data_IF_431162669705
#
_entry.id   IF_431162669705
#
_cell.length_a   1.000
_cell.length_b   1.000
_cell.length_c   1.000
_cell.angle_alpha   90.00
_cell.angle_beta   90.00
_cell.angle_gamma   90.00
#
_symmetry.space_group_name_H-M   'P 1'
#
loop_
_entity.id
_entity.type
_entity.pdbx_description
1 polymer ?
#
# COMPACT_ATOMS: atom_id res chain seq x y z
N UNK A 1 -28.89 -8.42 13.89
CA UNK A 1 -30.04 -8.59 12.67
C UNK A 1 -29.67 -9.77 11.77
N UNK A 2 -30.89 -10.90 12.18
CA UNK A 2 -30.29 -12.10 10.63
C UNK A 2 -30.73 -11.57 9.59
N UNK A 3 -29.64 -12.21 8.38
CA UNK A 3 -29.48 -11.89 7.17
C UNK A 3 -31.07 -12.17 6.28
N UNK A 4 -32.06 -13.24 7.19
CA UNK A 4 -33.01 -13.72 5.80
C UNK A 4 -34.07 -12.20 6.41
N UNK A 5 -34.04 -11.24 7.36
CA UNK A 5 -34.82 -10.57 7.63
C UNK A 5 -34.98 -9.26 6.29
N UNK A 6 -33.54 -8.79 6.28
CA UNK A 6 -34.01 -7.67 4.83
C UNK A 6 -33.90 -8.51 3.80
N UNK A 7 -34.67 -8.20 2.92
CA UNK A 7 -34.33 -8.99 1.56
C UNK A 7 -33.48 -8.25 0.29
N UNK A 8 -33.21 -6.92 0.98
CA UNK A 8 -32.28 -5.82 0.36
C UNK A 8 -31.14 -6.19 0.14
N UNK A 9 -30.61 -6.63 1.83
CA UNK A 9 -29.34 -7.09 1.83
C UNK A 9 -29.14 -8.24 1.89
N UNK A 10 -29.62 -9.60 1.55
CA UNK A 10 -29.66 -10.84 1.15
C UNK A 10 -29.63 -10.88 -0.03
N UNK A 11 -30.44 -10.37 -1.14
CA UNK A 11 -30.07 -10.18 -2.42
C UNK A 11 -28.73 -9.41 -2.99
N UNK A 12 -28.26 -8.68 -2.12
CA UNK A 12 -27.12 -7.97 -2.46
C UNK A 12 -25.93 -8.74 -2.29
N UNK A 13 -25.99 -9.38 -0.65
CA UNK A 13 -25.09 -10.56 0.16
C UNK A 13 -25.47 -11.38 -1.20
N UNK A 14 -25.68 -12.03 -2.21
CA UNK A 14 -26.14 -13.16 -2.87
C UNK A 14 -25.51 -12.93 -4.45
N UNK A 15 -26.14 -11.60 -4.84
CA UNK A 15 -25.15 -11.06 -5.95
C UNK A 15 -23.54 -11.17 -5.71
N UNK A 16 -22.94 -10.32 -4.77
CA UNK A 16 -21.69 -10.24 -4.59
C UNK A 16 -21.00 -11.19 -4.41
N UNK A 17 -21.74 -12.50 -3.54
CA UNK A 17 -21.17 -13.80 -3.27
C UNK A 17 -21.11 -14.51 -4.55
N UNK A 18 -22.11 -14.75 -5.42
CA UNK A 18 -22.13 -15.57 -6.68
C UNK A 18 -21.14 -15.07 -7.75
N UNK A 19 -21.28 -13.20 -7.60
CA UNK A 19 -20.47 -12.78 -8.25
C UNK A 19 -18.79 -13.22 -8.38
N UNK A 20 -18.42 -13.12 -7.10
CA UNK A 20 -17.13 -13.37 -6.67
C UNK A 20 -16.80 -15.28 -6.61
N UNK A 21 -17.42 -16.11 -6.37
CA UNK A 21 -17.64 -17.25 -6.60
C UNK A 21 -17.39 -17.70 -8.60
N UNK A 22 -18.20 -16.96 -8.81
CA UNK A 22 -17.71 -17.61 -10.44
C UNK A 22 -16.26 -16.96 -11.11
N UNK A 23 -16.00 -15.50 -10.31
CA UNK A 23 -14.24 -15.28 -10.58
C UNK A 23 -13.52 -16.23 -9.82
N UNK A 24 -13.90 -16.56 -8.71
CA UNK A 24 -12.86 -17.86 -8.22
C UNK A 24 -13.00 -19.36 -9.16
N UNK A 25 -14.15 -19.68 -9.40
CA UNK A 25 -14.03 -21.13 -9.89
C UNK A 25 -13.51 -21.09 -11.76
N UNK A 26 -13.65 -20.10 -12.47
CA UNK A 26 -12.71 -19.45 -13.79
C UNK A 26 -11.06 -19.71 -13.44
N UNK A 27 -10.92 -19.13 -12.26
CA UNK A 27 -9.25 -19.33 -11.93
C UNK A 27 -8.98 -20.32 -11.34
N UNK A 28 -10.10 -21.38 -11.13
CA UNK A 28 -9.48 -22.70 -10.62
C UNK A 28 -9.99 -23.91 -11.68
N UNK A 29 -10.47 -23.32 -12.91
CA UNK A 29 -10.41 -24.54 -14.23
C UNK A 29 -11.41 -23.83 -14.91
N UNK A 30 -10.72 -23.98 -15.98
CA UNK A 30 -11.31 -23.15 -17.53
C UNK A 30 -11.95 -23.72 -18.15
N UNK A 31 -13.67 -23.84 -17.47
CA UNK A 31 -15.11 -24.11 -18.05
C UNK A 31 -15.39 -22.69 -19.01
N UNK A 32 -14.93 -23.00 -20.02
CA UNK A 32 -15.74 -22.37 -20.84
C UNK A 32 -16.85 -21.06 -21.11
N UNK A 33 -18.15 -21.60 -20.23
CA UNK A 33 -19.45 -21.18 -20.08
C UNK A 33 -19.15 -19.98 -18.64
N UNK A 34 -18.01 -20.38 -17.70
CA UNK A 34 -17.82 -19.75 -16.49
C UNK A 34 -17.06 -18.32 -16.93
N UNK A 35 -16.03 -18.95 -17.87
CA UNK A 35 -14.91 -17.88 -18.23
C UNK A 35 -15.93 -16.75 -19.06
N UNK A 36 -16.75 -16.99 -20.12
CA UNK A 36 -17.12 -16.06 -20.59
C UNK A 36 -17.85 -14.94 -19.16
N UNK A 37 -18.31 -15.45 -18.55
CA UNK A 37 -19.38 -14.93 -17.63
C UNK A 37 -17.98 -14.10 -16.41
N UNK A 38 -17.08 -14.76 -16.02
CA UNK A 38 -16.07 -14.20 -14.99
C UNK A 38 -14.89 -12.98 -16.21
N UNK A 39 -14.98 -13.13 -16.94
CA UNK A 39 -14.82 -12.30 -18.16
C UNK A 39 -15.22 -10.75 -18.19
N UNK A 40 -16.73 -11.25 -18.17
CA UNK A 40 -17.53 -10.14 -17.84
C UNK A 40 -17.50 -9.15 -17.00
N UNK A 41 -17.83 -10.46 -15.60
CA UNK A 41 -17.69 -9.14 -14.34
C UNK A 41 -16.35 -8.91 -14.29
N UNK A 42 -15.23 -9.18 -14.86
CA UNK A 42 -13.69 -8.37 -14.42
C UNK A 42 -13.48 -7.38 -15.21
N UNK A 43 -14.25 -7.82 -16.38
CA UNK A 43 -13.98 -6.30 -17.78
C UNK A 43 -14.97 -5.23 -16.48
N UNK A 44 -16.15 -5.44 -16.68
CA UNK A 44 -17.15 -4.14 -15.31
C UNK A 44 -16.20 -3.78 -14.28
N UNK A 45 -16.13 -4.27 -13.93
CA UNK A 45 -15.13 -3.91 -12.35
C UNK A 45 -13.77 -3.32 -12.94
N UNK A 46 -13.29 -3.63 -13.95
CA UNK A 46 -11.93 -2.92 -14.39
C UNK A 46 -12.36 -1.59 -14.76
N UNK A 47 -13.56 -1.35 -15.55
CA UNK A 47 -14.08 -0.23 -15.98
C UNK A 47 -14.48 0.46 -14.63
N UNK A 48 -15.03 -0.07 -13.81
CA UNK A 48 -15.94 0.79 -12.36
C UNK A 48 -14.43 1.20 -11.62
N UNK A 49 -13.10 0.56 -11.51
CA UNK A 49 -11.85 0.64 -10.86
C UNK A 49 -11.50 1.88 -11.38
N UNK A 50 -11.10 2.16 -12.80
CA UNK A 50 -10.65 3.30 -13.59
C UNK A 50 -11.81 4.77 -13.59
N UNK A 51 -12.94 4.56 -13.67
CA UNK A 51 -13.88 5.33 -13.17
C UNK A 51 -13.86 5.76 -11.45
N UNK A 52 -13.61 5.04 -11.13
CA UNK A 52 -13.56 5.14 -9.05
C UNK A 52 -11.91 5.99 -8.78
N UNK A 53 -10.97 5.47 -9.71
CA UNK A 53 -9.34 6.26 -10.09
C UNK A 53 -10.06 7.81 -9.93
N UNK A 54 -10.50 8.46 -11.30
CA UNK A 54 -10.95 9.01 -11.72
C UNK A 54 -11.58 9.81 -10.80
N UNK A 55 -12.50 9.58 -10.37
CA UNK A 55 -13.34 10.29 -8.94
C UNK A 55 -12.23 10.48 -7.97
N UNK A 56 -11.47 9.81 -7.14
CA UNK A 56 -10.54 9.74 -6.32
C UNK A 56 -9.57 11.22 -6.52
N UNK A 57 -9.29 11.21 -7.96
CA UNK A 57 -8.08 12.37 -8.26
C UNK A 57 -8.71 13.69 -8.47
N UNK A 58 -10.40 13.64 -8.49
CA UNK A 58 -10.91 14.42 -8.73
C UNK A 58 -11.62 15.00 -7.62
N UNK A 59 -11.55 13.88 -6.82
CA UNK A 59 -12.28 14.55 -5.28
C UNK A 59 -10.73 15.39 -4.19
N UNK A 60 -9.42 14.80 -4.40
CA UNK A 60 -7.99 15.00 -4.38
C UNK A 60 -7.58 16.68 -4.78
N UNK A 61 -8.09 16.52 -5.85
CA UNK A 61 -7.76 18.16 -6.54
C UNK A 61 -8.86 19.02 -6.30
N UNK A 62 -9.90 18.62 -6.17
CA UNK A 62 -11.35 19.61 -5.85
C UNK A 62 -11.06 19.78 -3.97
N UNK A 63 -10.40 19.15 -3.26
CA UNK A 63 -10.60 19.43 -2.03
C UNK A 63 -9.07 20.32 -1.84
N UNK A 64 -7.91 19.82 -2.23
CA UNK A 64 -6.96 20.80 -1.95
C UNK A 64 -6.83 21.75 -2.93
N UNK A 65 -7.52 22.00 -3.97
CA UNK A 65 -7.65 23.11 -5.12
C UNK A 65 -8.41 24.05 -4.54
N UNK A 66 -9.89 23.79 -3.71
CA UNK A 66 -10.44 24.75 -2.74
C UNK A 66 -9.56 25.23 -1.36
N UNK A 67 -8.75 24.26 -1.09
CA UNK A 67 -7.75 25.07 0.19
C UNK A 67 -7.09 25.62 -0.15
N UNK A 68 -6.49 25.83 -1.76
CA UNK A 68 -5.46 26.58 -2.09
C UNK A 68 -6.42 28.22 -2.50
N UNK A 69 -7.23 27.97 -3.30
CA UNK A 69 -8.03 29.07 -3.58
C UNK A 69 -8.42 30.02 -2.41
N UNK A 70 -8.94 28.96 -1.26
CA UNK A 70 -9.29 29.40 0.37
C UNK A 70 -8.07 30.19 1.01
N UNK A 71 -6.90 29.73 0.82
CA UNK A 71 -5.91 29.93 1.70
C UNK A 71 -6.30 29.58 3.01
N UNK A 72 -6.44 28.10 3.12
CA UNK A 72 -6.73 27.79 4.43
C UNK A 72 -4.97 27.35 5.07
N UNK A 73 -5.45 26.52 6.18
CA UNK A 73 -4.00 26.16 6.82
C UNK A 73 -3.22 25.22 6.01
N UNK A 74 -2.07 25.50 5.53
CA UNK A 74 -1.35 24.28 4.84
C UNK A 74 -1.56 24.65 3.31
N UNK A 75 -1.96 25.64 2.86
CA UNK A 75 -2.16 25.58 1.73
C UNK A 75 -1.21 25.63 0.34
N UNK A 76 -0.08 26.10 1.03
CA UNK A 76 1.11 25.66 0.04
C UNK A 76 1.93 23.59 -0.06
N UNK A 77 1.85 23.41 1.25
CA UNK A 77 1.37 21.89 1.07
C UNK A 77 0.58 21.33 -0.09
N UNK A 78 -1.05 21.88 -0.08
CA UNK A 78 -1.72 21.57 -1.12
C UNK A 78 -1.05 21.67 -2.21
N UNK A 79 -0.43 22.60 -2.65
CA UNK A 79 0.34 22.89 -3.84
C UNK A 79 1.30 21.91 -4.42
N UNK A 80 2.26 21.62 -3.51
CA UNK A 80 3.36 20.43 -3.74
C UNK A 80 2.28 19.23 -3.96
N UNK A 81 1.29 18.93 -3.49
CA UNK A 81 0.28 17.99 -3.78
C UNK A 81 -0.09 18.00 -5.27
N UNK A 82 -0.91 18.91 -5.84
CA UNK A 82 -1.59 19.08 -6.85
C UNK A 82 -0.60 19.00 -7.92
N UNK A 83 0.55 19.71 -7.88
CA UNK A 83 1.57 19.78 -8.59
C UNK A 83 2.32 18.39 -8.61
N UNK A 84 2.56 17.49 -8.08
CA UNK A 84 2.91 16.21 -7.77
C UNK A 84 1.93 15.48 -8.16
N UNK A 85 0.84 15.43 -8.47
CA UNK A 85 -0.65 14.63 -9.05
C UNK A 85 -0.60 15.06 -10.48
N UNK A 86 -0.43 16.54 -10.59
CA UNK A 86 -0.42 16.52 -12.11
C UNK A 86 1.25 15.75 -13.00
N UNK A 87 1.96 15.97 -12.07
CA UNK A 87 3.80 15.64 -13.04
C UNK A 87 3.46 13.89 -12.87
N UNK A 88 3.13 13.24 -11.87
CA UNK A 88 2.96 11.50 -12.26
C UNK A 88 1.92 11.33 -13.57
N UNK A 89 0.90 11.86 -13.38
CA UNK A 89 -0.06 11.89 -14.37
C UNK A 89 0.44 11.65 -15.80
N UNK A 90 1.34 13.29 -16.15
CA UNK A 90 1.39 13.51 -17.37
C UNK A 90 3.05 12.78 -17.78
N UNK A 91 3.52 12.30 -16.71
CA UNK A 91 4.63 11.36 -16.80
C UNK A 91 3.97 10.09 -17.30
N UNK A 92 3.29 9.36 -16.73
CA UNK A 92 2.59 8.18 -17.34
C UNK A 92 1.63 8.25 -18.52
N UNK A 93 1.03 9.35 -18.73
CA UNK A 93 0.53 9.69 -19.75
C UNK A 93 0.87 10.34 -21.00
N UNK A 94 2.09 10.84 -21.06
CA UNK A 94 2.99 11.62 -22.25
C UNK A 94 4.35 10.80 -22.32
N UNK A 95 4.70 9.85 -21.74
CA UNK A 95 5.87 9.53 -21.13
C UNK A 95 7.37 10.45 -21.19
N UNK A 96 8.33 10.32 -21.36
CA UNK A 96 9.77 11.39 -21.23
C UNK A 96 10.15 10.95 -23.10
N UNK A 97 10.00 11.88 -23.58
CA UNK A 97 10.42 11.76 -25.46
C UNK A 97 12.21 11.40 -25.12
N UNK A 98 12.31 10.38 -26.05
CA UNK A 98 13.65 9.98 -25.98
C UNK A 98 13.89 8.68 -24.96
N UNK A 99 12.75 8.63 -23.88
CA UNK A 99 13.30 6.77 -23.21
C UNK A 99 12.59 5.75 -23.36
N UNK A 100 12.35 5.63 -24.39
CA UNK A 100 11.68 4.33 -24.89
C UNK A 100 10.89 3.94 -26.34
N UNK A 101 11.17 2.64 -26.54
CA UNK A 101 9.78 2.20 -27.74
C UNK A 101 9.00 2.58 -27.87
N UNK A 102 8.29 2.98 -26.84
CA UNK A 102 6.58 3.10 -26.92
C UNK A 102 6.32 4.32 -26.41
N UNK A 103 5.34 5.25 -26.83
CA UNK A 103 4.74 6.36 -26.41
C UNK A 103 3.68 6.72 -25.29
N UNK A 104 3.97 5.54 -24.44
CA UNK A 104 2.89 4.79 -23.40
C UNK A 104 3.78 4.15 -22.43
N UNK A 105 3.93 4.40 -21.23
CA UNK A 105 3.81 3.02 -20.68
C UNK A 105 3.44 2.44 -20.14
N UNK A 106 3.29 0.82 -20.51
CA UNK A 106 2.70 0.08 -20.28
C UNK A 106 2.22 -0.45 -18.97
N UNK A 107 3.70 -0.39 -17.99
CA UNK A 107 3.40 -0.66 -16.57
C UNK A 107 4.19 0.06 -15.62
N UNK A 108 3.86 0.17 -14.67
CA UNK A 108 4.80 1.19 -13.58
C UNK A 108 5.83 1.07 -13.37
N UNK A 109 6.64 0.04 -13.96
CA UNK A 109 8.27 -0.42 -14.02
C UNK A 109 8.87 0.30 -14.79
N UNK A 110 8.21 0.86 -15.83
CA UNK A 110 8.90 1.23 -17.72
C UNK A 110 9.24 2.79 -16.62
N UNK A 111 10.36 3.16 -17.76
CA UNK A 111 10.94 4.65 -18.30
C UNK A 111 9.93 5.01 -18.58
N UNK A 112 9.17 6.49 -17.82
CA UNK A 112 9.24 7.03 -17.02
C UNK A 112 9.40 7.19 -15.62
N UNK A 113 8.16 6.45 -15.27
CA UNK A 113 7.84 6.39 -14.30
C UNK A 113 8.70 5.71 -12.89
N UNK A 114 9.17 4.69 -12.97
CA UNK A 114 10.53 4.22 -12.39
C UNK A 114 11.42 5.12 -11.80
N UNK A 115 11.89 5.88 -12.81
CA UNK A 115 12.76 7.29 -12.57
C UNK A 115 12.15 8.04 -11.82
N UNK A 116 10.61 8.50 -12.07
CA UNK A 116 9.87 9.69 -10.68
C UNK A 116 9.72 8.90 -9.20
N UNK A 117 9.65 7.45 -9.57
CA UNK A 117 9.43 6.68 -8.08
C UNK A 117 10.75 6.82 -7.34
N UNK A 118 11.98 6.59 -7.97
CA UNK A 118 12.97 6.59 -7.35
C UNK A 118 13.95 7.98 -6.86
N UNK A 119 13.62 8.71 -7.70
CA UNK A 119 14.28 10.03 -7.99
C UNK A 119 13.31 11.00 -6.38
N UNK A 120 11.73 10.70 -6.66
CA UNK A 120 11.30 11.65 -6.06
C UNK A 120 10.48 11.10 -4.43
N UNK A 121 9.56 10.03 -5.02
CA UNK A 121 9.11 9.15 -4.09
C UNK A 121 9.86 8.33 -3.26
N UNK A 122 10.61 7.95 -3.50
CA UNK A 122 11.53 7.18 -2.47
C UNK A 122 12.59 7.90 -1.68
N UNK A 123 13.32 8.94 -1.91
CA UNK A 123 13.57 10.21 -0.91
C UNK A 123 12.75 10.42 0.14
N UNK A 124 11.16 10.50 -0.44
CA UNK A 124 10.44 11.54 0.28
C UNK A 124 9.54 10.16 1.32
N UNK A 125 9.65 8.95 0.79
CA UNK A 125 9.54 7.98 2.15
C UNK A 125 10.63 7.68 3.03
N UNK A 126 11.64 7.71 2.14
CA UNK A 126 12.79 7.13 3.51
C UNK A 126 13.02 8.85 4.19
N UNK A 127 13.21 10.29 4.34
CA UNK A 127 12.64 10.75 5.12
C UNK A 127 11.84 10.83 6.07
N UNK A 128 10.68 10.37 5.69
CA UNK A 128 9.37 10.29 6.75
C UNK A 128 9.52 9.33 7.88
N UNK A 129 10.69 7.87 7.51
CA UNK A 129 10.99 6.95 8.10
C UNK A 129 11.87 7.55 8.90
N UNK A 130 12.71 8.27 8.31
CA UNK A 130 13.79 8.64 9.19
C UNK A 130 13.11 9.43 9.90
N UNK A 131 12.08 10.51 10.27
CA UNK A 131 11.89 10.87 11.08
C UNK A 131 10.94 10.19 11.79
N UNK A 132 9.86 9.35 11.98
CA UNK A 132 10.05 8.05 12.51
C UNK A 132 10.79 7.22 13.43
N UNK A 133 11.81 7.26 13.00
CA UNK A 133 13.16 6.48 13.78
C UNK A 133 13.50 7.54 14.45
N UNK A 134 13.76 8.73 14.23
CA UNK A 134 13.45 10.03 15.09
C UNK A 134 12.89 10.21 16.48
N UNK A 135 11.54 10.33 16.15
CA UNK A 135 10.48 10.14 17.09
C UNK A 135 10.50 8.71 18.18
N UNK A 136 10.52 7.60 17.33
CA UNK A 136 10.78 6.70 18.41
C UNK A 136 12.05 6.63 19.13
N UNK A 137 13.36 7.01 18.65
CA UNK A 137 14.34 7.57 19.46
C UNK A 137 14.14 8.08 20.71
N UNK A 138 13.46 9.37 20.68
CA UNK A 138 13.15 10.03 21.48
C UNK A 138 12.02 9.79 22.69
N UNK A 139 11.04 8.64 22.12
CA UNK A 139 10.48 7.82 22.88
C UNK A 139 11.00 6.77 23.59
N UNK A 140 12.20 6.27 23.53
CA UNK A 140 12.69 5.10 23.78
C UNK A 140 13.42 6.06 24.62
N UNK A 141 14.12 7.17 24.75
CA UNK A 141 14.70 8.27 26.00
C UNK A 141 14.23 8.53 26.68
N UNK A 142 12.86 9.07 26.17
CA UNK A 142 11.95 9.20 27.26
C UNK A 142 11.05 8.08 28.06
N UNK A 143 11.14 6.68 27.73
CA UNK A 143 10.73 5.52 28.27
C UNK A 143 11.94 5.05 29.28
N UNK A 144 13.45 4.96 28.83
CA UNK A 144 14.20 5.09 29.98
C UNK A 144 14.47 6.10 30.94
N UNK A 145 14.14 7.22 30.45
CA UNK A 145 13.94 7.78 31.54
C UNK A 145 12.66 7.53 33.05
N UNK A 146 11.68 7.04 32.67
CA UNK A 146 11.10 6.43 33.58
C UNK A 146 11.35 5.00 34.28
N UNK A 147 12.92 4.86 34.39
CA UNK A 147 13.47 3.77 35.15
C UNK A 147 13.17 2.52 35.09
N UNK A 148 11.89 1.62 34.09
CA UNK A 148 11.67 0.58 34.22
C UNK A 148 12.57 -0.13 33.73
N UNK A 149 12.88 -1.64 34.45
CA UNK A 149 13.33 -2.11 34.45
C UNK A 149 13.36 -3.40 32.94
N UNK A 150 12.05 -2.58 32.26
CA UNK A 150 11.67 -3.77 30.94
C UNK A 150 11.92 -2.75 29.80
N UNK A 151 11.89 -1.60 30.42
CA UNK A 151 12.68 -0.15 29.29
C UNK A 151 13.96 0.20 28.85
N UNK A 152 14.50 -0.30 30.39
CA UNK A 152 16.13 -0.75 30.12
C UNK A 152 16.76 -2.26 29.21
N UNK A 153 15.68 -3.21 29.22
CA UNK A 153 16.08 -4.35 28.46
C UNK A 153 15.47 -4.34 26.96
N UNK A 154 15.04 -3.63 26.72
CA UNK A 154 14.39 -3.24 25.35
C UNK A 154 15.41 -2.14 24.71
N UNK A 155 15.49 -1.67 25.37
CA UNK A 155 16.80 -0.32 24.80
C UNK A 155 17.91 -0.57 24.48
N UNK A 156 18.69 -1.28 25.27
CA UNK A 156 19.59 -2.36 25.41
C UNK A 156 20.01 -3.04 23.73
N UNK A 157 18.85 -4.33 23.95
CA UNK A 157 18.41 -4.63 22.71
C UNK A 157 18.30 -4.20 21.49
N UNK A 158 17.60 -2.93 21.43
CA UNK A 158 17.57 -1.83 20.53
C UNK A 158 18.62 -1.38 19.63
N UNK A 159 19.61 -0.89 20.63
CA UNK A 159 20.82 -0.23 21.00
C UNK A 159 21.82 -0.95 20.08
N UNK A 160 21.99 -2.24 20.86
CA UNK A 160 22.74 -3.74 20.21
C UNK A 160 22.74 -3.91 18.83
N UNK A 161 21.40 -4.03 18.08
CA UNK A 161 21.08 -4.01 16.97
C UNK A 161 20.96 -3.35 15.95
N UNK A 162 21.14 -2.26 16.54
CA UNK A 162 21.61 -0.67 15.79
C UNK A 162 23.00 -0.92 15.33
N UNK A 163 23.50 -0.97 16.42
CA UNK A 163 25.47 -0.98 16.22
C UNK A 163 25.34 -1.98 15.34
N UNK A 164 25.27 -3.46 15.28
CA UNK A 164 25.49 -4.40 14.21
C UNK A 164 25.27 -3.86 13.05
N UNK A 165 24.13 -3.03 12.63
CA UNK A 165 23.99 -2.80 11.48
C UNK A 165 24.88 -1.59 10.82
N UNK A 166 25.73 -1.40 11.64
CA UNK A 166 26.66 0.18 11.11
C UNK A 166 27.45 -0.76 10.20
N UNK A 167 28.00 -0.34 9.01
CA UNK A 167 28.36 -0.67 7.62
C UNK A 167 30.15 -1.08 8.46
N UNK A 168 30.01 -0.45 9.09
CA UNK A 168 31.93 -0.53 9.66
C UNK A 168 31.88 -2.29 9.99
N UNK A 169 31.24 -2.59 10.74
CA UNK A 169 31.29 -3.93 11.19
C UNK A 169 31.17 -5.08 10.70
N UNK A 170 30.45 -5.12 9.35
CA UNK A 170 30.34 -5.60 8.55
C UNK A 170 32.06 -5.76 7.79
N UNK A 171 32.95 -4.52 7.73
CA UNK A 171 34.19 -5.27 8.02
C UNK A 171 34.94 -6.46 8.44
N UNK A 172 34.26 -6.76 9.67
CA UNK A 172 34.66 -7.73 10.93
C UNK A 172 34.26 -8.57 10.39
N UNK A 173 35.26 -10.48 10.24
CA UNK A 173 34.92 -11.71 9.37
C UNK A 173 33.92 -11.68 9.82
N UNK A 174 34.26 -12.09 11.55
CA UNK A 174 32.99 -12.97 12.51
C UNK A 174 31.67 -11.78 12.28
N UNK A 175 31.73 -10.78 12.76
CA UNK A 175 30.77 -9.96 12.79
C UNK A 175 29.95 -9.75 11.62
N UNK A 176 30.40 -9.82 10.81
CA UNK A 176 29.89 -9.28 8.90
C UNK A 176 29.11 -10.83 8.75
N UNK A 177 29.34 -11.58 9.45
CA UNK A 177 29.15 -12.88 8.78
C UNK A 177 27.60 -13.29 10.10
N UNK A 178 27.42 -13.16 10.96
CA UNK A 178 26.89 -12.43 11.84
C UNK A 178 25.36 -11.67 11.44
N UNK A 179 25.92 -10.47 10.76
CA UNK A 179 24.98 -9.30 10.28
C UNK A 179 24.49 -9.98 9.16
N UNK A 180 25.10 -10.22 8.08
CA UNK A 180 24.56 -10.89 6.74
C UNK A 180 23.12 -12.31 7.31
N UNK A 181 23.96 -13.29 8.21
CA UNK A 181 23.06 -13.74 8.46
C UNK A 181 21.78 -13.49 8.83
N UNK A 182 21.40 -12.37 10.23
CA UNK A 182 20.72 -12.22 10.25
C UNK A 182 19.72 -11.14 9.42
N UNK A 183 20.50 -10.10 8.31
CA UNK A 183 19.58 -9.50 7.37
C UNK A 183 18.67 -10.87 6.50
N UNK A 184 19.96 -11.56 5.92
CA UNK A 184 18.99 -12.52 4.79
C UNK A 184 17.90 -13.26 5.60
N UNK A 185 17.86 -13.41 6.95
CA UNK A 185 16.76 -14.63 7.63
C UNK A 185 15.78 -13.88 8.61
N UNK A 186 16.42 -13.23 9.47
CA UNK A 186 15.48 -12.28 9.89
C UNK A 186 14.61 -11.11 9.78
N UNK A 187 16.10 -10.85 9.13
CA UNK A 187 14.99 -9.31 8.66
C UNK A 187 14.13 -9.26 7.39
N UNK A 188 14.68 -9.94 7.07
CA UNK A 188 13.93 -10.60 5.31
C UNK A 188 12.63 -11.60 5.71
N UNK A 189 13.03 -12.55 6.58
CA UNK A 189 11.37 -12.97 7.00
C UNK A 189 10.96 -12.60 8.10
N UNK A 190 11.08 -11.55 8.75
CA UNK A 190 9.91 -10.18 9.02
C UNK A 190 9.47 -9.42 8.02
N UNK A 191 10.05 -9.02 6.94
CA UNK A 191 9.78 -8.32 5.69
C UNK A 191 8.50 -9.27 5.57
N UNK A 192 9.01 -10.25 4.74
CA UNK A 192 8.11 -11.41 3.88
C UNK A 192 7.13 -11.62 4.86
N UNK A 193 6.83 -11.76 6.11
CA UNK A 193 5.63 -12.22 7.48
C UNK A 193 4.76 -10.98 7.11
N UNK A 194 5.55 -9.70 7.22
CA UNK A 194 4.80 -8.72 6.80
C UNK A 194 3.58 -8.31 5.70
N UNK A 195 4.30 -8.98 4.74
CA UNK A 195 3.44 -9.01 3.45
C UNK A 195 2.73 -9.76 3.03
N UNK A 196 3.29 -11.56 4.46
CA UNK A 196 1.80 -12.37 4.05
C UNK A 196 1.08 -11.90 4.61
N UNK A 197 0.86 -11.34 5.86
CA UNK A 197 0.13 -11.13 7.09
C UNK A 197 -0.77 -9.91 6.17
N UNK A 198 -0.23 -9.08 5.33
CA UNK A 198 -1.33 -8.05 5.00
C UNK A 198 -1.72 -8.80 3.61
N UNK A 199 -1.27 -9.43 3.25
CA UNK A 199 -2.10 -9.96 2.16
C UNK A 199 -3.22 -11.20 2.44
N UNK A 200 -3.02 -12.08 3.22
CA UNK A 200 -3.99 -12.75 4.19
C UNK A 200 -5.14 -12.02 4.81
N UNK A 201 -4.47 -10.92 5.35
CA UNK A 201 -5.24 -9.84 5.79
C UNK A 201 -6.15 -8.98 5.18
N UNK A 202 -6.15 -8.99 3.61
CA UNK A 202 -7.02 -8.79 2.42
C UNK A 202 -7.63 -10.06 2.13
N UNK A 203 -7.15 -11.45 2.11
CA UNK A 203 -8.01 -12.22 1.38
C UNK A 203 -9.11 -12.59 2.60
N UNK A 204 -8.99 -11.97 4.02
CA UNK A 204 -9.94 -12.46 5.13
C UNK A 204 -10.70 -11.33 4.97
N UNK A 205 -10.73 -9.98 4.57
CA UNK A 205 -11.81 -8.81 3.99
C UNK A 205 -12.44 -9.46 2.92
N UNK A 206 -12.04 -9.75 2.06
CA UNK A 206 -12.47 -10.22 1.04
C UNK A 206 -13.89 -11.20 0.78
N UNK A 207 -12.79 -12.46 1.44
CA UNK A 207 -13.72 -12.95 2.04
C UNK A 207 -15.16 -12.99 2.98
N UNK A 208 -14.87 -12.23 4.00
CA UNK A 208 -16.00 -11.80 4.57
C UNK A 208 -16.74 -11.14 3.77
N UNK A 209 -16.32 -9.77 2.57
CA UNK A 209 -17.08 -9.31 1.94
C UNK A 209 -18.28 -10.24 1.39
N UNK A 210 -17.71 -11.30 0.65
CA UNK A 210 -17.82 -12.55 -0.48
C UNK A 210 -19.38 -13.55 0.72
N UNK A 211 -19.09 -14.10 1.80
CA UNK A 211 -19.84 -14.30 1.98
C UNK A 211 -20.87 -13.00 2.95
N UNK A 212 -20.69 -12.09 3.08
CA UNK A 212 -21.70 -10.79 3.52
C UNK A 212 -21.85 -10.38 5.33
N UNK A 213 -20.74 -11.17 5.79
CA UNK A 213 -20.12 -10.34 7.01
C UNK A 213 -19.83 -8.87 6.83
N UNK A 214 -19.32 -8.36 6.10
CA UNK A 214 -19.20 -7.08 5.88
C UNK A 214 -19.78 -6.54 4.54
N UNK A 215 -20.80 -5.72 4.61
CA UNK A 215 -21.37 -5.15 3.51
C UNK A 215 -21.55 -3.24 3.42
N UNK A 216 -20.44 -2.79 2.64
CA UNK A 216 -19.74 -1.72 2.20
C UNK A 216 -20.43 -1.56 1.27
N UNK A 217 -21.72 -1.82 0.59
CA UNK A 217 -22.53 -1.70 -0.74
C UNK A 217 -23.88 -1.21 -0.24
N UNK A 218 -24.05 -0.99 0.57
CA UNK A 218 -25.39 -1.04 1.85
C UNK A 218 -25.61 0.18 2.87
N UNK A 219 -25.43 1.32 2.01
CA UNK A 219 -26.01 2.60 3.12
C UNK A 219 -26.91 2.33 4.38
N UNK A 220 -26.34 2.48 5.79
CA UNK A 220 -26.98 2.26 6.88
C UNK A 220 -28.55 2.79 6.44
#
# INVERSE_FOLDING_TARGET
MSIIRDPKRFIATVIAGVAGLLVLLDAAGNVPAIAALAFLLVDWTATLIALALLIGVLSIAGAHGQRVLRRDGDWTYSIVLLVGMVAVIAIGVIGIPGMGPFPFPQSLVEEPIRLFFETVYQPLASSLLGLLVFFSLSAALRSLQRGTTEALVIMGVALLVLLIQLPVVATVPILGDVMLWINDYIVLAGARGLLIGASVGTLVACMRLLLGFDQPYLDR
#
